data_IF_220899281664
#
_entry.id   IF_220899281664
#
_cell.length_a   1.000
_cell.length_b   1.000
_cell.length_c   1.000
_cell.angle_alpha   90.00
_cell.angle_beta   90.00
_cell.angle_gamma   90.00
#
_symmetry.space_group_name_H-M   'P 1'
#
loop_
_entity.id
_entity.type
_entity.pdbx_description
1 polymer ?
#
# COMPACT_ATOMS: atom_id res chain seq x y z
N UNK A 1 -13.05 -6.68 58.42
CA UNK A 1 -12.71 -6.57 56.93
C UNK A 1 -13.00 -5.69 55.53
N UNK A 2 -11.98 -5.20 55.36
CA UNK A 2 -12.22 -3.84 53.79
C UNK A 2 -11.74 -4.82 52.74
N UNK A 3 -11.98 -5.26 51.95
CA UNK A 3 -11.56 -5.90 50.69
C UNK A 3 -11.02 -4.80 49.74
N UNK A 4 -10.41 -3.68 49.38
CA UNK A 4 -10.27 -2.76 48.45
C UNK A 4 -10.11 -3.77 46.81
N UNK A 5 -11.14 -3.94 46.23
CA UNK A 5 -10.64 -4.39 45.51
C UNK A 5 -9.72 -3.10 44.24
N UNK A 6 -8.73 -3.33 44.08
CA UNK A 6 -8.08 -2.62 42.80
C UNK A 6 -8.13 -2.92 41.62
N UNK A 7 -9.51 -1.82 41.06
CA UNK A 7 -9.49 -1.84 39.29
C UNK A 7 -8.54 -1.85 39.13
N UNK A 8 -8.11 -2.51 38.05
CA UNK A 8 -6.67 -2.20 37.29
C UNK A 8 -7.01 -1.78 36.17
N UNK A 9 -6.92 -0.20 35.65
CA UNK A 9 -7.76 0.20 34.85
C UNK A 9 -6.68 0.43 33.76
N UNK A 10 -6.56 -0.67 32.47
CA UNK A 10 -5.69 -0.99 31.55
C UNK A 10 -6.05 0.00 30.36
N UNK A 11 -5.32 1.52 30.85
CA UNK A 11 -4.97 2.45 29.92
C UNK A 11 -4.80 2.05 28.55
N UNK A 12 -5.55 1.36 27.84
CA UNK A 12 -5.30 1.32 25.78
C UNK A 12 -4.59 2.84 25.56
N UNK A 13 -3.31 2.57 25.39
CA UNK A 13 -2.74 3.94 24.67
C UNK A 13 -3.58 3.68 23.62
N UNK A 14 -4.64 4.40 23.05
CA UNK A 14 -5.19 5.00 21.96
C UNK A 14 -3.79 5.78 21.05
N UNK A 15 -2.55 5.14 20.81
CA UNK A 15 -1.90 6.10 19.98
C UNK A 15 -2.46 6.26 18.81
N UNK A 16 -2.85 8.14 18.64
CA UNK A 16 -3.07 8.34 17.47
C UNK A 16 -2.76 7.71 16.20
N UNK A 17 -3.28 6.54 15.30
CA UNK A 17 -2.63 5.65 14.60
C UNK A 17 -3.12 6.77 13.54
N UNK A 18 -1.92 6.68 12.69
CA UNK A 18 -1.97 7.87 11.39
C UNK A 18 -3.25 7.29 10.39
N UNK A 19 -4.24 7.67 10.20
CA UNK A 19 -5.08 7.42 9.25
C UNK A 19 -4.84 6.32 7.78
N UNK A 20 -5.55 5.93 7.43
CA UNK A 20 -5.54 4.93 5.98
C UNK A 20 -4.75 6.06 4.68
N UNK A 21 -3.64 5.41 4.15
CA UNK A 21 -3.23 6.41 3.76
C UNK A 21 -3.18 5.77 1.54
N UNK A 22 -3.01 6.84 0.95
CA UNK A 22 -3.24 6.64 -0.15
C UNK A 22 -2.24 6.81 -1.10
N UNK A 23 -1.55 5.88 -1.93
CA UNK A 23 -0.28 6.61 -2.98
C UNK A 23 -0.56 6.23 -4.07
N UNK A 24 -0.09 6.65 -4.74
CA UNK A 24 -0.17 6.45 -6.65
C UNK A 24 0.82 6.43 -7.21
N UNK A 25 0.69 5.40 -8.25
CA UNK A 25 1.99 5.25 -9.45
C UNK A 25 1.56 5.62 -10.61
N UNK A 26 2.47 7.06 -10.97
CA UNK A 26 1.67 7.63 -12.72
C UNK A 26 2.77 6.86 -13.52
N UNK A 27 2.14 5.94 -15.00
CA UNK A 27 3.36 5.86 -15.87
C UNK A 27 2.49 6.11 -17.41
N UNK A 28 3.79 6.81 -18.35
CA UNK A 28 2.77 7.09 -19.66
C UNK A 28 2.13 8.27 -19.51
N UNK A 29 1.56 9.11 -18.29
CA UNK A 29 0.81 10.08 -18.43
C UNK A 29 -0.21 9.88 -17.99
N UNK A 30 -0.77 8.93 -18.40
CA UNK A 30 -2.66 7.98 -18.36
C UNK A 30 -2.91 7.01 -17.65
N UNK A 31 -1.65 6.80 -17.04
CA UNK A 31 -2.32 5.33 -16.57
C UNK A 31 -1.87 5.06 -14.97
N UNK A 32 -2.27 4.95 -13.87
CA UNK A 32 -2.42 5.12 -12.69
C UNK A 32 -2.45 3.85 -11.85
N UNK A 33 -1.48 3.53 -10.99
CA UNK A 33 -2.05 2.16 -9.89
C UNK A 33 -2.20 3.09 -8.69
N UNK A 34 -3.10 2.67 -7.96
CA UNK A 34 -2.90 3.36 -6.49
C UNK A 34 -3.03 2.15 -5.56
N UNK A 35 -2.62 2.50 -4.49
CA UNK A 35 -2.19 1.78 -3.66
C UNK A 35 -2.99 2.65 -1.96
N UNK A 36 -4.10 1.90 -1.60
CA UNK A 36 -4.35 1.94 0.09
C UNK A 36 -3.81 1.08 0.89
N UNK A 37 -3.43 1.85 1.76
CA UNK A 37 -3.22 1.31 3.52
C UNK A 37 -3.91 1.42 4.14
N UNK A 38 -5.19 0.47 4.79
CA UNK A 38 -5.61 0.15 5.66
C UNK A 38 -5.14 -0.10 6.97
N UNK A 39 -4.69 0.69 7.55
CA UNK A 39 -3.68 1.09 9.06
C UNK A 39 -5.02 -0.19 9.82
N UNK A 40 -5.97 0.23 10.19
CA UNK A 40 -6.79 -1.02 11.26
C UNK A 40 -6.49 -2.72 10.94
N UNK A 41 -6.53 -3.13 9.51
CA UNK A 41 -6.84 -3.80 8.66
C UNK A 41 -4.89 -4.95 8.78
N UNK A 42 -4.14 -3.36 8.72
CA UNK A 42 -2.47 -3.79 8.32
C UNK A 42 -2.38 -4.19 6.74
N UNK A 43 -3.18 -3.99 5.98
CA UNK A 43 -2.80 -4.36 4.44
C UNK A 43 -2.93 -3.11 3.59
N UNK A 44 -2.34 -3.71 2.31
CA UNK A 44 -2.51 -2.45 1.43
C UNK A 44 -3.54 -3.27 0.18
N UNK A 45 -4.24 -2.50 -0.03
CA UNK A 45 -5.00 -2.61 -1.39
C UNK A 45 -4.64 -1.82 -2.46
N UNK A 46 -5.35 -2.35 -3.58
CA UNK A 46 -5.12 -1.85 -5.02
C UNK A 46 -5.94 -1.71 -6.08
N UNK A 47 -5.51 -0.06 -6.91
CA UNK A 47 -7.00 0.01 -7.81
C UNK A 47 -6.00 0.03 -9.23
N UNK A 48 -6.64 0.53 -10.51
CA UNK A 48 -5.72 1.03 -11.64
C UNK A 48 -6.89 1.64 -12.53
N UNK A 49 -6.26 2.43 -13.12
CA UNK A 49 -7.03 3.32 -13.48
C UNK A 49 -6.56 3.80 -15.08
N UNK A 50 -7.02 4.42 -16.42
CA UNK A 50 -6.73 5.18 -17.08
C UNK A 50 -6.54 4.58 -18.45
N UNK A 51 -5.82 4.57 -19.64
CA UNK A 51 -5.92 3.72 -20.92
C UNK A 51 -5.12 2.23 -20.54
N UNK A 52 -5.91 1.53 -19.85
CA UNK A 52 -5.02 0.06 -19.77
C UNK A 52 -6.40 -0.60 -20.39
N UNK A 53 -5.82 -1.64 -20.69
CA UNK A 53 -6.65 -3.07 -21.84
C UNK A 53 -7.62 -3.65 -20.98
N UNK A 54 -8.54 -3.84 -21.35
CA UNK A 54 -10.05 -4.55 -20.43
C UNK A 54 -9.09 -5.90 -19.87
N UNK A 55 -9.73 -5.96 -19.02
CA UNK A 55 -9.56 -7.93 -17.92
C UNK A 55 -8.28 -7.29 -17.09
N UNK A 56 -6.99 -6.06 -17.35
CA UNK A 56 -6.21 -5.79 -16.33
C UNK A 56 -6.87 -5.43 -15.19
N UNK A 57 -6.02 -6.24 -13.99
CA UNK A 57 -6.39 -6.51 -12.55
C UNK A 57 -5.03 -6.46 -11.68
N UNK A 58 -5.00 -5.73 -10.88
CA UNK A 58 -3.82 -5.92 -9.27
C UNK A 58 -4.25 -6.99 -8.22
N UNK A 59 -3.28 -7.44 -7.72
CA UNK A 59 -3.60 -8.25 -6.59
C UNK A 59 -2.02 -7.52 -5.50
N UNK A 60 -2.74 -7.25 -4.39
CA UNK A 60 -1.38 -7.52 -3.55
C UNK A 60 -1.21 -8.86 -2.72
N UNK A 61 0.39 -8.69 -2.14
CA UNK A 61 0.56 -9.61 -1.11
C UNK A 61 1.08 -8.85 -0.45
N UNK A 62 0.36 -8.87 0.98
CA UNK A 62 0.57 -8.20 2.12
C UNK A 62 1.83 -8.95 3.03
N UNK A 63 3.23 -8.42 3.59
CA UNK A 63 3.98 -9.16 4.24
C UNK A 63 5.18 -8.26 5.25
N UNK A 64 5.39 -9.22 6.47
CA UNK A 64 6.48 -8.35 7.25
C UNK A 64 7.56 -9.54 6.69
N UNK A 65 8.83 -8.54 6.70
CA UNK A 65 10.37 -9.23 6.73
C UNK A 65 10.86 -9.61 8.00
N UNK A 66 12.18 -10.11 8.12
CA UNK A 66 12.35 -10.40 9.73
C UNK A 66 12.62 -9.57 10.56
N UNK A 67 12.51 -7.89 10.07
CA UNK A 67 12.88 -7.31 10.87
C UNK A 67 11.43 -6.15 11.61
N UNK A 68 10.65 -7.24 10.89
CA UNK A 68 9.06 -6.40 11.62
C UNK A 68 8.45 -5.16 10.13
N UNK A 69 9.05 -5.46 9.35
CA UNK A 69 9.03 -4.26 8.53
C UNK A 69 7.70 -4.57 7.50
N UNK A 70 7.16 -3.13 7.55
CA UNK A 70 5.33 -3.83 6.93
C UNK A 70 5.82 -3.30 5.21
N UNK A 71 5.71 -4.79 4.23
CA UNK A 71 5.95 -4.69 2.65
C UNK A 71 4.23 -4.98 2.68
N UNK A 72 4.26 -4.33 0.85
CA UNK A 72 3.06 -5.22 0.02
C UNK A 72 3.83 -5.30 -0.97
N UNK A 73 3.52 -6.22 -1.97
CA UNK A 73 3.77 -6.70 -3.09
C UNK A 73 2.55 -6.73 -4.32
N UNK A 74 2.38 -5.47 -4.44
CA UNK A 74 1.92 -5.11 -5.74
C UNK A 74 1.83 -5.97 -7.21
N UNK A 75 0.84 -7.13 -7.82
CA UNK A 75 1.47 -7.39 -9.26
C UNK A 75 0.14 -6.79 -9.69
N UNK A 76 0.05 -6.12 -10.94
CA UNK A 76 -0.57 -5.72 -11.94
C UNK A 76 -0.51 -6.24 -13.15
N UNK A 77 -1.32 -6.80 -13.51
CA UNK A 77 -1.63 -7.94 -14.96
C UNK A 77 -2.73 -7.45 -16.21
N UNK A 78 -2.05 -6.69 -16.99
CA UNK A 78 -2.21 -6.17 -18.12
C UNK A 78 -3.40 -6.91 -19.08
N UNK A 79 -4.17 -6.56 -19.75
CA UNK A 79 -5.57 -7.93 -20.25
C UNK A 79 -5.79 -9.00 -19.57
N UNK A 80 -5.85 -9.64 -20.55
CA UNK A 80 -6.39 -11.41 -19.90
C UNK A 80 -5.40 -12.03 -20.06
N UNK A 81 -4.23 -11.30 -20.28
CA UNK A 81 -2.25 -12.08 -19.96
C UNK A 81 -2.15 -12.47 -18.77
N UNK A 82 -1.05 -13.53 -18.98
CA UNK A 82 -0.79 -14.12 -17.46
C UNK A 82 0.69 -13.64 -17.28
N UNK A 83 1.42 -12.57 -17.76
CA UNK A 83 2.69 -11.67 -17.63
C UNK A 83 1.95 -10.59 -16.86
N UNK A 84 2.59 -10.46 -15.10
CA UNK A 84 2.52 -9.63 -14.14
C UNK A 84 3.83 -8.61 -14.15
N UNK A 85 3.36 -7.71 -13.50
CA UNK A 85 4.39 -6.44 -13.12
C UNK A 85 4.51 -6.31 -11.82
N UNK A 86 5.56 -6.68 -10.71
CA UNK A 86 5.19 -6.15 -9.36
C UNK A 86 6.16 -4.71 -9.20
N UNK A 87 5.00 -4.02 -8.17
CA UNK A 87 5.49 -3.21 -7.33
C UNK A 87 5.58 -3.08 -6.22
N UNK A 88 6.69 -2.71 -5.39
CA UNK A 88 6.69 -2.95 -3.99
C UNK A 88 7.14 -1.76 -3.60
N UNK A 89 6.20 -1.86 -2.38
CA UNK A 89 6.16 -0.28 -1.15
C UNK A 89 6.02 -1.25 -0.24
N UNK A 90 6.95 -0.59 0.74
CA UNK A 90 7.50 -0.45 1.98
C UNK A 90 6.36 0.74 2.74
N UNK A 91 6.08 0.13 3.83
CA UNK A 91 5.17 1.02 4.54
C UNK A 91 5.51 1.04 6.21
N UNK A 92 5.37 2.55 6.49
CA UNK A 92 5.59 2.76 7.72
C UNK A 92 4.23 3.15 8.43
N UNK A 93 3.94 2.22 9.34
CA UNK A 93 2.63 2.06 10.12
C UNK A 93 2.88 3.96 11.32
N UNK A 94 1.58 4.16 11.17
CA UNK A 94 1.32 5.78 11.80
C UNK A 94 2.10 6.92 11.00
N UNK A 95 1.91 6.55 9.44
CA UNK A 95 2.70 7.65 8.81
C UNK A 95 2.02 7.23 7.49
N UNK A 96 1.82 8.12 6.59
CA UNK A 96 1.60 7.97 5.08
C UNK A 96 2.88 7.83 4.26
N UNK A 97 3.79 8.03 4.83
CA UNK A 97 5.37 7.79 4.15
C UNK A 97 5.84 6.69 4.12
N UNK A 98 6.17 6.46 2.97
CA UNK A 98 7.02 4.72 2.68
C UNK A 98 8.04 4.56 3.87
N UNK A 99 8.34 3.60 3.91
CA UNK A 99 9.70 3.04 4.70
C UNK A 99 10.99 3.33 3.60
N UNK A 100 12.12 4.35 4.41
CA UNK A 100 13.03 4.34 3.73
C UNK A 100 14.25 3.39 2.81
N UNK A 101 14.55 3.74 1.80
CA UNK A 101 14.65 2.49 0.32
C UNK A 101 15.96 1.69 1.59
N UNK A 102 16.83 1.89 2.08
CA UNK A 102 17.82 1.09 3.04
C UNK A 102 17.11 -0.03 3.82
N UNK A 103 15.47 -0.08 3.99
CA UNK A 103 14.89 -0.78 4.48
C UNK A 103 14.00 -2.43 3.47
N UNK A 104 13.24 -0.82 2.85
CA UNK A 104 12.38 -1.77 1.62
C UNK A 104 12.29 -0.94 0.45
N UNK A 105 12.89 -0.87 -0.45
CA UNK A 105 13.19 -0.08 -1.77
C UNK A 105 11.57 -0.23 -2.57
N UNK A 106 11.24 1.47 -2.64
CA UNK A 106 9.73 1.12 -2.78
C UNK A 106 9.48 1.00 -4.45
N UNK A 107 9.21 0.95 -5.33
CA UNK A 107 9.45 0.67 -6.69
C UNK A 107 8.90 -0.28 -7.53
N UNK A 108 8.74 -0.37 -9.20
CA UNK A 108 8.71 -1.94 -9.68
C UNK A 108 10.26 -2.12 -9.59
N UNK A 109 9.73 -3.75 -9.89
CA UNK A 109 10.63 -4.86 -9.65
C UNK A 109 11.14 -5.43 -11.32
N UNK A 110 12.19 -6.40 -10.85
CA UNK A 110 12.49 -7.23 -12.26
C UNK A 110 12.55 -6.24 -13.23
N UNK A 111 12.11 -6.76 -14.95
CA UNK A 111 11.87 -6.35 -15.59
C UNK A 111 10.75 -4.96 -16.16
N UNK A 112 10.26 -5.04 -14.88
CA UNK A 112 8.74 -4.02 -14.51
C UNK A 112 9.76 -2.83 -14.11
N UNK A 113 10.89 -2.47 -13.76
CA UNK A 113 12.19 -1.39 -13.33
C UNK A 113 12.25 -0.67 -14.46
N UNK A 114 13.05 -1.58 -15.60
CA UNK A 114 12.53 -1.45 -16.77
C UNK A 114 11.88 -0.24 -17.63
N UNK A 115 11.03 -1.45 -17.42
CA UNK A 115 9.68 -1.18 -18.69
C UNK A 115 8.50 0.20 -18.21
N UNK A 116 8.42 0.43 -16.84
CA UNK A 116 8.10 1.45 -16.00
C UNK A 116 8.81 2.87 -15.60
N UNK A 117 9.96 2.82 -16.09
CA UNK A 117 11.38 4.08 -16.10
C UNK A 117 10.97 5.55 -16.08
N UNK A 118 10.30 6.01 -15.56
CA UNK A 118 10.11 7.82 -15.43
C UNK A 118 9.06 7.69 -14.66
N UNK A 119 8.00 6.01 -14.67
CA UNK A 119 6.90 6.61 -13.66
C UNK A 119 7.09 7.07 -12.22
N UNK A 120 6.00 8.11 -11.79
CA UNK A 120 5.96 9.30 -10.59
C UNK A 120 5.02 8.18 -9.55
N UNK A 121 5.56 7.97 -8.54
CA UNK A 121 4.98 7.94 -7.29
C UNK A 121 5.13 8.84 -6.14
N UNK A 122 3.62 8.92 -5.50
CA UNK A 122 3.49 10.18 -4.60
C UNK A 122 2.84 9.63 -3.66
N UNK A 123 2.38 10.49 -2.66
CA UNK A 123 1.32 10.57 -1.92
C UNK A 123 0.17 11.43 -1.80
N UNK A 124 -1.04 11.29 -1.72
CA UNK A 124 -2.05 11.47 -2.39
C UNK A 124 -3.12 11.95 -1.23
N UNK A 125 -4.47 12.29 -1.57
CA UNK A 125 -5.50 12.44 -0.14
C UNK A 125 -5.81 11.12 -0.36
N UNK A 126 -6.68 10.55 0.48
CA UNK A 126 -7.03 9.10 0.92
C UNK A 126 -8.72 9.12 -0.59
N UNK A 127 -9.19 10.21 -0.28
CA UNK A 127 -10.37 10.43 -1.20
C UNK A 127 -10.04 10.17 -2.84
N UNK A 128 -8.89 10.14 -3.06
CA UNK A 128 -8.53 10.03 -4.55
C UNK A 128 -8.39 8.17 -4.60
N UNK A 129 -7.83 7.58 -3.55
CA UNK A 129 -8.09 6.12 -3.74
C UNK A 129 -9.27 5.41 -3.67
N UNK A 130 -9.76 5.87 -2.80
CA UNK A 130 -11.21 5.34 -2.14
C UNK A 130 -12.05 5.32 -3.49
N UNK A 131 -12.25 6.48 -4.38
CA UNK A 131 -12.64 6.17 -5.76
C UNK A 131 -12.60 5.17 -6.45
N UNK A 132 -11.30 4.40 -6.74
CA UNK A 132 -10.91 3.80 -7.04
C UNK A 132 -11.02 2.16 -6.92
N UNK A 133 -10.58 2.01 -5.40
CA UNK A 133 -10.70 0.55 -4.80
C UNK A 133 -12.54 -0.07 -4.66
N UNK A 134 -12.94 0.72 -5.27
CA UNK A 134 -14.75 0.20 -4.94
C UNK A 134 -15.51 -0.48 -6.61
N UNK A 135 -14.33 -0.80 -7.74
CA UNK A 135 -14.96 -0.86 -8.66
C UNK A 135 -14.00 -2.63 -8.71
#
# INVERSE_FOLDING_TARGET
MRLSHLVAASTYIASAAAGNCCWTVNWGDVNWLYLTWDEPAGVVRCGLEGNIMPGSHCKVENSKDEDGNVQALTSVTFGVGHQYFKFRIGVQPGSCKPLPNDKVVTGWEDWGANLFAGSTFLEQRLEICNTQNSQ
#
